data_IF_546408455821
#
_entry.id   IF_546408455821
#
_cell.length_a   1.000
_cell.length_b   1.000
_cell.length_c   1.000
_cell.angle_alpha   90.00
_cell.angle_beta   90.00
_cell.angle_gamma   90.00
#
_symmetry.space_group_name_H-M   'P 1'
#
loop_
_entity.id
_entity.type
_entity.pdbx_description
1 polymer ?
#
# COMPACT_ATOMS: atom_id res chain seq x y z
N UNK A 1 -22.06 -16.00 -22.69
CA UNK A 1 -21.05 -16.22 -22.65
C UNK A 1 -19.80 -15.74 -22.46
N UNK A 2 -19.41 -15.71 -20.86
CA UNK A 2 -18.12 -14.49 -20.62
C UNK A 2 -17.15 -14.78 -21.67
N UNK A 3 -16.95 -13.68 -22.01
CA UNK A 3 -15.45 -13.32 -23.11
C UNK A 3 -14.75 -13.38 -22.55
N UNK A 4 -13.69 -14.22 -22.83
CA UNK A 4 -11.80 -14.52 -22.52
C UNK A 4 -11.33 -13.20 -21.75
N UNK A 5 -11.36 -12.17 -22.40
CA UNK A 5 -10.95 -11.01 -21.74
C UNK A 5 -11.30 -10.71 -20.16
N UNK A 6 -12.90 -11.05 -20.12
CA UNK A 6 -13.36 -10.85 -19.03
C UNK A 6 -12.95 -11.81 -18.13
N UNK A 7 -12.77 -13.05 -18.22
CA UNK A 7 -11.80 -14.31 -17.53
C UNK A 7 -10.55 -14.00 -17.40
N UNK A 8 -9.85 -13.40 -18.18
CA UNK A 8 -8.87 -12.31 -18.00
C UNK A 8 -8.63 -11.47 -16.58
N UNK A 9 -9.58 -10.48 -17.12
CA UNK A 9 -9.68 -9.59 -15.86
C UNK A 9 -10.35 -9.89 -14.45
N UNK A 10 -10.56 -10.90 -14.61
CA UNK A 10 -11.36 -11.46 -13.75
C UNK A 10 -10.03 -12.01 -12.51
N UNK A 11 -9.60 -12.89 -13.50
CA UNK A 11 -7.88 -13.49 -12.76
C UNK A 11 -7.04 -12.58 -12.17
N UNK A 12 -6.99 -11.84 -13.02
CA UNK A 12 -5.99 -10.85 -12.55
C UNK A 12 -6.43 -10.11 -11.37
N UNK A 13 -7.83 -9.36 -11.34
CA UNK A 13 -8.26 -8.86 -9.79
C UNK A 13 -8.51 -9.68 -8.78
N UNK A 14 -8.52 -11.35 -9.07
CA UNK A 14 -8.54 -12.38 -7.71
C UNK A 14 -7.17 -12.24 -7.16
N UNK A 15 -5.96 -12.27 -8.39
CA UNK A 15 -4.97 -12.25 -8.37
C UNK A 15 -4.30 -11.02 -6.93
N UNK A 16 -4.98 -9.38 -7.53
CA UNK A 16 -4.49 -8.32 -6.50
C UNK A 16 -4.99 -8.42 -5.29
N UNK A 17 -6.42 -9.31 -5.00
CA UNK A 17 -7.11 -9.26 -3.85
C UNK A 17 -6.65 -10.10 -3.27
N UNK A 18 -5.84 -11.72 -3.47
CA UNK A 18 -5.10 -12.59 -3.01
C UNK A 18 -4.04 -11.78 -2.49
N UNK A 19 -3.37 -11.22 -2.81
CA UNK A 19 -1.77 -10.76 -2.57
C UNK A 19 -2.53 -9.71 -1.69
N UNK A 20 -3.16 -8.54 -1.72
CA UNK A 20 -3.24 -7.77 -0.93
C UNK A 20 -3.76 -8.15 0.57
N UNK A 21 -4.79 -9.01 0.60
CA UNK A 21 -5.41 -9.86 1.28
C UNK A 21 -4.41 -10.56 2.57
N UNK A 22 -3.35 -11.41 1.22
CA UNK A 22 -1.94 -12.18 1.84
C UNK A 22 -0.87 -11.13 2.46
N UNK A 23 -0.99 -9.86 1.95
CA UNK A 23 -0.18 -8.90 2.43
C UNK A 23 -0.43 -8.74 4.02
N UNK A 24 -1.62 -8.55 4.05
CA UNK A 24 -2.06 -7.38 5.27
C UNK A 24 -2.61 -8.55 6.30
N UNK A 25 -2.61 -9.83 6.06
CA UNK A 25 -2.91 -11.11 7.27
C UNK A 25 -1.11 -10.96 7.38
N UNK A 26 -0.41 -11.12 6.61
CA UNK A 26 1.25 -11.10 6.97
C UNK A 26 1.44 -10.11 7.64
N UNK A 27 1.28 -8.62 7.70
CA UNK A 27 1.46 -7.67 8.53
C UNK A 27 0.70 -7.74 9.70
N UNK A 28 -0.02 -7.69 10.03
CA UNK A 28 -0.75 -8.14 11.38
C UNK A 28 -0.16 -9.05 11.77
N UNK A 29 0.05 -10.17 11.89
CA UNK A 29 0.92 -11.31 11.87
C UNK A 29 2.18 -10.84 12.43
N UNK A 30 3.19 -10.42 11.86
CA UNK A 30 4.20 -10.46 12.40
C UNK A 30 4.40 -8.73 13.45
N UNK A 31 3.22 -8.10 13.47
CA UNK A 31 3.05 -6.96 14.41
C UNK A 31 3.18 -7.43 15.19
N UNK A 32 2.52 -8.66 16.15
CA UNK A 32 2.23 -9.13 17.42
C UNK A 32 3.63 -9.68 17.84
N UNK A 33 5.01 -10.17 16.83
CA UNK A 33 6.08 -10.87 17.09
C UNK A 33 7.28 -9.73 17.49
N UNK A 34 7.10 -8.64 16.38
CA UNK A 34 7.60 -7.44 16.45
C UNK A 34 8.16 -6.99 18.03
N UNK A 35 9.77 -7.08 19.03
CA UNK A 35 9.69 -6.02 19.47
C UNK A 35 9.83 -4.65 19.68
N UNK A 36 10.59 -4.24 18.37
CA UNK A 36 10.48 -2.13 18.00
C UNK A 36 8.81 -2.07 17.83
N UNK A 37 8.30 -1.03 18.97
CA UNK A 37 7.40 -0.47 18.37
C UNK A 37 7.09 0.36 17.27
N UNK A 38 8.54 0.88 16.29
CA UNK A 38 8.47 1.89 15.17
C UNK A 38 8.29 0.89 14.09
N UNK A 39 8.86 -0.94 14.16
CA UNK A 39 8.61 -1.49 13.05
C UNK A 39 6.86 -2.27 13.26
N UNK A 40 6.49 -2.50 14.50
CA UNK A 40 4.63 -2.97 14.83
C UNK A 40 4.34 -1.83 14.00
N UNK A 41 4.24 -0.57 14.20
CA UNK A 41 3.47 0.71 13.65
C UNK A 41 3.51 0.79 12.19
N UNK A 42 4.52 0.30 11.57
CA UNK A 42 5.00 0.05 9.92
C UNK A 42 4.17 -1.14 9.55
N UNK A 43 3.91 -2.21 10.20
CA UNK A 43 3.51 -3.53 9.93
C UNK A 43 2.01 -2.89 10.42
N UNK A 44 1.30 -2.13 11.35
CA UNK A 44 0.19 -1.95 11.24
C UNK A 44 -0.30 -1.31 9.93
N UNK A 45 0.21 0.14 9.56
CA UNK A 45 0.11 0.45 8.58
C UNK A 45 -0.30 -0.23 7.19
N UNK A 46 1.23 -0.69 7.13
CA UNK A 46 0.75 -1.98 5.41
C UNK A 46 -0.26 -2.90 6.09
N UNK A 47 -0.68 -3.19 6.96
CA UNK A 47 -2.22 -3.89 7.02
C UNK A 47 -3.01 -3.65 6.77
N UNK A 48 -3.08 -2.37 6.94
CA UNK A 48 -4.51 -1.17 7.04
C UNK A 48 -4.69 -0.91 5.42
N UNK A 49 -3.03 -1.09 4.73
CA UNK A 49 -3.06 -0.43 3.55
C UNK A 49 -3.67 -1.67 2.90
N UNK A 50 -3.27 -2.56 3.16
CA UNK A 50 -3.99 -3.96 1.93
C UNK A 50 -5.07 -3.89 2.80
N UNK A 51 -5.98 -4.20 3.36
CA UNK A 51 -7.28 -4.23 3.33
C UNK A 51 -8.02 -3.17 3.32
N UNK A 52 -7.26 -1.56 2.73
CA UNK A 52 -7.80 -0.41 2.37
C UNK A 52 -7.93 -0.61 0.78
N UNK A 53 -6.68 -1.33 0.18
CA UNK A 53 -6.73 -1.32 -1.38
C UNK A 53 -7.31 -2.90 -1.52
N UNK A 54 -7.59 -3.87 -0.81
CA UNK A 54 -9.01 -4.23 -0.98
C UNK A 54 -10.13 -4.24 -1.15
N UNK A 55 -10.73 -3.58 -0.12
CA UNK A 55 -11.85 -2.46 -0.13
C UNK A 55 -12.55 -1.99 -1.54
N UNK A 56 -11.25 -1.20 -1.53
CA UNK A 56 -11.24 -0.09 -2.91
C UNK A 56 -10.99 -1.20 -4.20
N UNK A 57 -10.39 -1.97 -4.15
CA UNK A 57 -10.32 -2.67 -5.76
C UNK A 57 -11.35 -3.61 -5.70
N UNK A 58 -12.37 -4.20 -4.74
CA UNK A 58 -13.10 -4.69 -4.97
C UNK A 58 -14.43 -3.82 -5.38
N UNK A 59 -14.48 -2.72 -4.52
CA UNK A 59 -15.64 -1.38 -4.84
C UNK A 59 -15.43 -0.83 -6.57
N UNK A 60 -14.33 -0.76 -6.66
CA UNK A 60 -14.22 -0.60 -8.14
C UNK A 60 -14.62 -1.08 -9.28
N UNK A 61 -14.24 -2.25 -8.93
CA UNK A 61 -14.41 -3.33 -10.25
C UNK A 61 -15.85 -3.70 -10.22
N UNK A 62 -16.51 -3.85 -8.85
CA UNK A 62 -17.94 -4.42 -8.68
C UNK A 62 -19.10 -3.03 -9.26
N UNK A 63 -18.61 -2.02 -9.52
CA UNK A 63 -19.73 -0.86 -9.70
C UNK A 63 -19.24 -0.55 -10.96
N UNK A 64 -17.74 -0.42 -11.21
CA UNK A 64 -17.00 -0.48 -13.14
C UNK A 64 -17.87 -1.44 -13.75
N UNK A 65 -17.57 -3.02 -13.44
CA UNK A 65 -18.19 -4.03 -13.82
C UNK A 65 -19.36 -4.15 -13.97
N UNK A 66 -20.35 -3.64 -13.31
CA UNK A 66 -21.58 -3.80 -13.46
C UNK A 66 -22.33 -1.87 -13.70
N UNK A 67 -21.86 -1.43 -13.80
CA UNK A 67 -22.17 -0.01 -14.73
C UNK A 67 -23.14 0.89 -13.37
N UNK A 68 -22.68 0.37 -12.13
CA UNK A 68 -23.47 0.65 -11.05
C UNK A 68 -23.32 2.40 -10.69
N UNK A 69 -24.35 3.19 -10.95
CA UNK A 69 -23.71 4.63 -11.37
C UNK A 69 -25.59 5.30 -10.14
N UNK A 70 -26.12 4.41 -9.46
CA UNK A 70 -26.92 5.24 -8.28
C UNK A 70 -26.35 5.95 -7.34
N UNK A 71 -26.92 6.73 -6.58
CA UNK A 71 -26.24 8.01 -6.06
C UNK A 71 -26.18 7.81 -4.61
N UNK A 72 -26.35 6.35 -4.19
CA UNK A 72 -25.91 5.73 -3.21
C UNK A 72 -24.68 5.09 -3.15
N UNK A 73 -24.32 4.23 -4.39
CA UNK A 73 -22.99 3.90 -5.23
C UNK A 73 -21.86 4.97 -5.07
N UNK A 74 -22.30 6.05 -5.93
CA UNK A 74 -21.24 7.30 -6.11
C UNK A 74 -21.00 7.85 -4.70
N UNK A 75 -21.73 7.86 -3.70
CA UNK A 75 -21.69 8.64 -1.88
C UNK A 75 -20.50 7.43 -1.73
N UNK A 76 -21.07 6.46 -1.71
CA UNK A 76 -20.05 5.42 -1.35
C UNK A 76 -18.33 5.41 -1.90
N UNK A 77 -18.19 5.28 -3.16
CA UNK A 77 -17.27 5.47 -4.27
C UNK A 77 -16.68 6.94 -3.06
N UNK A 78 -17.67 8.06 -3.19
CA UNK A 78 -16.53 9.19 -2.87
C UNK A 78 -15.89 9.38 -1.74
N UNK A 79 -16.69 8.50 -0.56
CA UNK A 79 -15.74 7.89 0.54
C UNK A 79 -15.05 7.58 0.49
N UNK A 80 -14.81 6.64 0.11
CA UNK A 80 -13.56 5.51 0.08
C UNK A 80 -12.75 5.92 -0.82
N UNK A 81 -12.71 6.62 -1.83
CA UNK A 81 -11.70 7.20 -2.61
C UNK A 81 -11.45 8.33 -2.23
N UNK A 82 -11.93 9.52 -1.28
CA UNK A 82 -11.21 10.87 -0.93
C UNK A 82 -10.83 10.23 0.70
N UNK A 83 -11.37 9.56 1.44
CA UNK A 83 -10.61 8.63 2.56
C UNK A 83 -9.76 8.10 2.21
N UNK A 84 -9.37 7.90 1.06
CA UNK A 84 -8.41 6.64 0.62
C UNK A 84 -6.75 7.71 0.86
N UNK A 85 -7.14 8.60 -0.63
CA UNK A 85 -6.24 9.42 -0.79
C UNK A 85 -5.62 10.35 0.41
N UNK A 86 -6.47 10.59 1.34
CA UNK A 86 -6.08 11.35 2.77
C UNK A 86 -5.12 9.96 3.66
N UNK A 87 -5.51 9.11 3.68
CA UNK A 87 -4.73 8.04 4.57
C UNK A 87 -3.68 7.59 3.57
N UNK A 88 -3.52 7.48 2.34
CA UNK A 88 -2.50 6.88 1.53
C UNK A 88 -1.62 7.82 2.23
N UNK A 89 -1.56 9.20 1.67
CA UNK A 89 -0.95 10.46 2.11
C UNK A 89 -0.39 10.35 3.40
N UNK A 90 -1.40 9.90 4.08
CA UNK A 90 -0.78 10.29 5.98
C UNK A 90 0.01 9.06 6.12
N UNK A 91 -0.19 7.83 5.40
CA UNK A 91 0.96 6.78 5.25
C UNK A 91 2.24 7.13 5.07
N UNK A 92 2.10 7.75 3.86
CA UNK A 92 3.47 8.36 3.18
C UNK A 92 4.51 9.38 4.21
N UNK A 93 3.59 10.55 4.72
CA UNK A 93 4.00 11.18 5.52
C UNK A 93 4.56 10.84 7.06
N UNK A 94 3.93 9.74 7.47
CA UNK A 94 4.51 9.35 8.59
C UNK A 94 5.81 8.36 8.12
N UNK A 95 5.71 7.35 7.52
CA UNK A 95 7.14 6.51 6.74
C UNK A 95 8.24 7.20 6.63
N UNK A 96 7.95 8.68 5.84
CA UNK A 96 9.20 9.48 5.54
C UNK A 96 9.69 10.06 6.78
N UNK A 97 8.71 10.48 7.33
CA UNK A 97 8.71 11.03 8.85
C UNK A 97 9.89 9.95 9.45
N UNK A 98 9.89 8.96 9.95
CA UNK A 98 10.14 7.64 9.96
C UNK A 98 11.96 7.90 9.49
N UNK A 99 11.50 7.85 8.35
CA UNK A 99 13.00 7.61 7.54
C UNK A 99 13.78 8.56 7.62
N UNK A 100 13.64 9.57 8.34
CA UNK A 100 14.44 10.75 8.26
C UNK A 100 15.02 10.38 9.62
N UNK A 101 14.22 9.76 10.91
CA UNK A 101 15.01 9.72 11.95
C UNK A 101 15.96 8.40 11.65
N UNK A 102 15.87 7.29 11.12
CA UNK A 102 16.78 6.34 10.63
C UNK A 102 17.54 6.96 9.35
N UNK A 103 18.28 8.24 9.20
CA UNK A 103 19.46 8.53 8.06
C UNK A 103 20.71 8.83 9.12
N UNK A 104 21.58 8.92 9.59
CA UNK A 104 22.77 9.03 10.18
C UNK A 104 22.98 10.39 10.31
N UNK A 105 22.18 10.99 9.33
CA UNK A 105 23.04 12.21 8.62
C UNK A 105 21.73 13.61 9.39
N UNK A 106 20.30 12.73 9.53
CA UNK A 106 19.10 13.59 9.74
C UNK A 106 18.72 14.74 8.49
N UNK A 107 19.36 14.39 7.63
CA UNK A 107 18.42 15.45 6.06
C UNK A 107 17.50 15.14 5.54
N UNK A 108 17.00 16.38 5.60
CA UNK A 108 15.55 16.32 4.82
C UNK A 108 15.58 15.92 3.59
N UNK A 109 14.65 14.95 3.13
CA UNK A 109 14.52 14.54 2.49
C UNK A 109 14.14 15.59 1.21
N UNK A 110 14.20 15.78 0.44
CA UNK A 110 13.20 16.60 -0.63
C UNK A 110 12.78 17.93 -0.26
N UNK A 111 13.40 18.38 1.16
CA UNK A 111 12.90 19.33 1.62
C UNK A 111 10.95 19.15 2.42
N UNK A 112 11.11 17.69 2.72
CA UNK A 112 9.90 17.51 3.07
C UNK A 112 8.73 18.17 4.47
N UNK A 113 10.11 18.70 5.24
CA UNK A 113 9.55 19.17 6.80
C UNK A 113 8.81 20.29 6.10
N UNK A 114 9.25 20.69 4.80
CA UNK A 114 8.76 22.56 4.77
C UNK A 114 7.78 22.20 3.38
N UNK A 115 7.53 20.91 2.71
CA UNK A 115 6.15 21.07 1.23
C UNK A 115 5.20 20.21 1.75
N UNK A 116 5.30 18.78 3.27
CA UNK A 116 4.66 18.47 3.50
C UNK A 116 3.15 19.23 3.77
N UNK A 117 3.25 20.74 4.04
CA UNK A 117 2.22 21.52 4.41
C UNK A 117 1.42 21.19 3.17
N UNK A 118 2.18 22.01 1.96
CA UNK A 118 1.31 22.23 1.11
C UNK A 118 0.80 20.91 0.11
N UNK A 119 1.56 19.87 0.66
CA UNK A 119 0.88 18.72 -0.03
C UNK A 119 -0.34 17.88 0.81
N UNK A 120 -0.25 18.25 2.24
CA UNK A 120 -1.28 18.22 3.16
C UNK A 120 -2.70 19.06 2.45
N UNK A 121 -2.14 20.04 2.28
CA UNK A 121 -2.92 21.00 1.78
C UNK A 121 -3.95 20.88 0.64
N UNK A 122 -3.17 20.28 -0.59
CA UNK A 122 -3.65 19.72 -1.70
C UNK A 122 -4.40 18.54 -1.62
N UNK A 123 -3.79 17.87 -0.69
CA UNK A 123 -4.59 16.33 -0.50
C UNK A 123 -5.50 16.25 -0.30
N UNK A 124 -5.75 17.71 1.16
CA UNK A 124 -7.50 17.39 1.92
C UNK A 124 -8.15 18.24 0.68
N UNK A 125 -7.74 19.50 0.05
CA UNK A 125 -8.70 19.95 -0.65
C UNK A 125 -8.68 19.31 -1.98
N UNK A 126 -7.96 18.82 -2.47
CA UNK A 126 -8.39 17.27 -3.44
C UNK A 126 -9.43 16.59 -3.15
N UNK A 127 -9.11 15.86 -1.68
CA UNK A 127 -10.22 14.62 -1.35
C UNK A 127 -11.31 15.30 -0.77
N UNK A 128 -11.64 16.31 -0.48
CA UNK A 128 -12.93 16.59 -1.00
C UNK A 128 -13.80 17.55 -2.40
N UNK A 129 -12.66 18.13 -3.45
CA UNK A 129 -12.80 18.34 -4.69
C UNK A 129 -13.41 16.57 -5.21
N UNK A 130 -12.41 15.54 -4.93
CA UNK A 130 -12.88 14.60 -5.34
C UNK A 130 -14.20 13.97 -4.93
N UNK A 131 -14.45 14.06 -3.33
CA UNK A 131 -15.90 13.73 -2.87
C UNK A 131 -17.21 14.39 -3.27
N UNK A 132 -16.87 15.47 -3.77
CA UNK A 132 -17.89 16.41 -4.61
C UNK A 132 -18.55 15.97 -5.65
N UNK A 133 -16.84 15.95 -6.30
CA UNK A 133 -16.74 15.62 -7.92
C UNK A 133 -17.39 13.97 -8.12
N UNK A 134 -17.60 13.08 -7.32
CA UNK A 134 -18.01 11.90 -6.97
C UNK A 134 -19.59 11.53 -6.99
N UNK A 135 -20.14 12.68 -6.25
CA UNK A 135 -21.52 12.43 -5.94
C UNK A 135 -22.05 13.16 -7.25
N UNK A 136 -21.31 14.80 -7.89
CA UNK A 136 -21.95 15.10 -8.87
C UNK A 136 -21.96 14.58 -10.08
N UNK A 137 -21.33 13.87 -10.65
CA UNK A 137 -20.53 12.98 -11.96
C UNK A 137 -20.50 11.76 -11.56
N UNK A 138 -19.81 11.34 -10.78
CA UNK A 138 -20.07 9.73 -10.56
C UNK A 138 -18.74 9.41 -10.16
N UNK A 139 -18.37 8.42 -9.33
CA UNK A 139 -17.31 7.94 -8.81
C UNK A 139 -16.04 7.92 -9.51
N UNK A 140 -16.17 7.74 -11.01
CA UNK A 140 -15.39 6.98 -12.20
C UNK A 140 -14.59 8.56 -12.34
N UNK A 141 -14.87 9.77 -12.33
CA UNK A 141 -14.74 10.92 -12.68
C UNK A 141 -13.43 11.56 -11.69
N UNK A 142 -13.47 10.83 -10.61
CA UNK A 142 -12.63 11.71 -9.71
C UNK A 142 -11.24 11.51 -9.80
N UNK A 143 -10.82 13.21 -10.36
CA UNK A 143 -9.20 12.62 -10.83
C UNK A 143 -8.15 12.56 -9.65
N UNK A 144 -7.65 11.64 -9.73
CA UNK A 144 -6.43 10.81 -9.04
C UNK A 144 -5.33 12.31 -8.53
N UNK A 145 -5.22 12.33 -7.03
CA UNK A 145 -3.64 13.08 -7.20
C UNK A 145 -2.70 13.15 -7.25
N UNK A 146 -2.55 13.00 -8.76
CA UNK A 146 -1.09 11.96 -9.00
C UNK A 146 0.23 12.72 -8.77
N UNK A 147 0.53 14.21 -8.39
CA UNK A 147 1.63 14.65 -8.39
C UNK A 147 2.14 14.53 -6.57
N UNK A 148 1.18 14.28 -5.61
CA UNK A 148 1.43 14.19 -4.73
C UNK A 148 1.88 12.70 -4.39
N UNK A 149 1.33 11.51 -5.07
CA UNK A 149 1.49 10.35 -4.91
C UNK A 149 3.15 9.80 -5.75
N UNK A 150 3.25 10.44 -6.32
CA UNK A 150 4.41 10.00 -7.53
C UNK A 150 5.78 11.17 -6.60
N UNK A 151 5.29 12.37 -6.27
CA UNK A 151 6.32 12.86 -5.44
C UNK A 151 6.76 12.11 -3.95
N UNK A 152 5.69 11.33 -3.77
CA UNK A 152 6.04 10.62 -2.05
C UNK A 152 6.67 9.51 -2.68
N UNK A 153 6.53 8.94 -3.72
CA UNK A 153 7.11 7.25 -4.09
C UNK A 153 8.84 7.82 -4.33
N UNK A 154 8.93 8.67 -4.62
CA UNK A 154 9.92 9.57 -5.07
C UNK A 154 11.05 10.11 -3.75
N UNK A 155 9.96 10.68 -2.74
CA UNK A 155 10.20 11.14 -1.18
C UNK A 155 10.80 9.76 -0.60
N UNK A 156 10.51 8.75 -0.71
CA UNK A 156 10.63 7.13 -0.06
C UNK A 156 11.33 6.67 -0.31
N UNK A 157 12.11 6.60 -2.04
CA UNK A 157 12.62 6.00 -2.44
C UNK A 157 14.26 6.82 -2.35
N UNK A 158 14.12 7.76 -2.30
CA UNK A 158 15.29 8.40 -1.59
C UNK A 158 15.75 8.59 -0.39
N UNK A 159 14.75 8.40 0.36
CA UNK A 159 14.79 8.26 1.86
C UNK A 159 15.26 6.81 2.59
N UNK A 160 14.79 5.76 1.82
CA UNK A 160 15.38 4.42 1.51
C UNK A 160 16.85 4.16 1.33
N UNK A 161 17.32 4.90 0.08
CA UNK A 161 18.62 4.66 0.22
C UNK A 161 19.89 5.05 0.61
N UNK A 162 19.04 6.31 1.92
CA UNK A 162 19.98 7.10 3.04
C UNK A 162 19.88 6.63 4.16
N UNK A 163 18.60 5.51 4.47
CA UNK A 163 18.88 4.77 5.78
C UNK A 163 19.70 4.02 6.35
N UNK A 164 20.15 4.28 7.39
CA UNK A 164 21.46 3.16 7.88
C UNK A 164 20.54 1.95 8.05
N UNK A 165 19.30 1.66 8.42
CA UNK A 165 19.26 0.09 8.35
C UNK A 165 18.85 -0.43 7.76
N UNK A 166 19.48 -2.04 6.91
CA UNK A 166 19.01 -2.62 5.91
C UNK A 166 17.62 -3.15 5.94
N UNK A 167 17.33 -3.31 6.77
CA UNK A 167 15.62 -3.72 6.85
C UNK A 167 14.58 -2.88 6.70
N UNK A 168 15.14 -1.75 7.24
CA UNK A 168 14.44 -0.69 6.88
C UNK A 168 14.39 0.12 5.64
N UNK A 169 15.55 -0.10 4.66
CA UNK A 169 15.66 0.43 3.94
C UNK A 169 15.00 -0.66 2.87
N UNK A 170 14.89 -1.43 2.95
CA UNK A 170 14.55 -2.93 2.01
C UNK A 170 12.40 -2.52 2.07
N UNK A 171 12.27 -2.20 3.56
CA UNK A 171 10.97 -2.22 3.39
C UNK A 171 10.41 -0.64 2.68
N UNK A 172 11.17 0.28 3.15
CA UNK A 172 10.81 1.48 2.37
C UNK A 172 11.04 1.47 0.70
N UNK A 173 11.77 0.96 0.02
CA UNK A 173 12.40 0.61 -1.39
C UNK A 173 11.00 -0.22 -1.89
N UNK A 174 10.49 -1.11 -0.96
CA UNK A 174 9.65 -1.86 -1.64
C UNK A 174 8.21 -1.12 -1.68
N UNK A 175 8.15 -0.33 -0.48
CA UNK A 175 6.62 0.54 -0.32
C UNK A 175 6.91 1.93 -1.07
N UNK A 176 8.05 2.49 -1.67
CA UNK A 176 7.90 3.19 -2.81
C UNK A 176 7.58 2.62 -4.01
N UNK A 177 7.91 1.58 -4.37
CA UNK A 177 7.59 0.80 -5.41
C UNK A 177 6.59 0.42 -5.46
N UNK A 178 5.52 0.29 -4.64
CA UNK A 178 3.98 0.07 -4.71
C UNK A 178 3.54 1.08 -4.94
N UNK A 179 3.58 2.39 -3.98
CA UNK A 179 3.41 3.48 -4.64
C UNK A 179 3.34 4.06 -6.11
N UNK A 180 4.75 4.00 -6.46
CA UNK A 180 4.56 4.11 -7.92
C UNK A 180 4.04 3.61 -8.85
N UNK A 181 4.32 2.43 -8.41
CA UNK A 181 3.26 1.23 -9.25
C UNK A 181 1.76 1.59 -9.59
N UNK A 182 0.93 1.79 -8.02
CA UNK A 182 0.05 2.47 -8.71
C UNK A 182 -0.36 3.83 -9.00
N UNK A 183 0.16 4.66 -8.76
CA UNK A 183 0.46 5.66 -9.25
C UNK A 183 0.71 5.55 -10.95
N UNK A 184 1.54 4.69 -11.24
CA UNK A 184 1.41 4.56 -12.60
C UNK A 184 0.16 4.02 -13.33
N UNK A 185 -0.31 3.41 -12.67
CA UNK A 185 -1.00 2.39 -13.39
C UNK A 185 -2.39 3.32 -13.23
N UNK A 186 -2.80 4.54 -12.38
CA UNK A 186 -3.89 5.40 -12.39
C UNK A 186 -3.25 6.12 -13.56
N UNK A 187 -2.23 6.66 -13.74
CA UNK A 187 -2.08 7.70 -14.88
C UNK A 187 -2.23 6.82 -16.25
N UNK A 188 -2.26 6.00 -16.25
CA UNK A 188 -2.13 4.50 -17.52
C UNK A 188 -3.81 4.60 -18.11
N UNK A 189 -4.52 4.29 -16.90
CA UNK A 189 -5.95 4.34 -17.10
C UNK A 189 -6.80 5.07 -17.76
N UNK A 190 -6.83 6.23 -17.41
CA UNK A 190 -7.61 7.48 -18.43
C UNK A 190 -7.46 7.80 -19.73
N UNK A 191 -6.22 8.01 -20.48
CA UNK A 191 -5.53 7.79 -21.53
C UNK A 191 -5.82 6.51 -22.36
N UNK A 192 -6.11 5.39 -21.98
CA UNK A 192 -5.98 4.19 -22.20
C UNK A 192 -7.03 3.98 -22.65
N UNK A 193 -8.18 4.37 -21.58
CA UNK A 193 -9.64 4.01 -21.82
C UNK A 193 -10.25 5.35 -22.91
N UNK A 194 -9.30 5.76 -23.14
CA UNK A 194 -9.65 7.02 -24.52
C UNK A 194 -9.59 6.25 -25.77
N UNK A 195 -8.23 6.01 -26.06
CA UNK A 195 -8.02 5.02 -27.20
C UNK A 195 -8.83 3.50 -27.24
N UNK A 196 -9.42 3.23 -26.16
CA UNK A 196 -9.82 1.78 -26.12
C UNK A 196 -11.51 1.51 -25.38
N UNK A 197 -12.13 1.40 -26.10
CA UNK A 197 -13.91 1.58 -25.81
C UNK A 197 -13.96 -0.17 -25.23
N UNK A 198 -13.20 -0.79 -25.26
CA UNK A 198 -13.61 -2.19 -24.37
C UNK A 198 -13.17 -2.35 -23.23
N UNK A 199 -13.84 -2.02 -21.89
CA UNK A 199 -13.55 -1.54 -20.64
C UNK A 199 -12.68 -2.67 -19.91
N UNK A 200 -13.07 -4.34 -20.38
CA UNK A 200 -12.62 -5.40 -20.43
C UNK A 200 -10.50 -5.39 -20.46
N UNK A 201 -10.34 -5.35 -22.05
CA UNK A 201 -9.02 -4.75 -22.49
C UNK A 201 -8.38 -3.40 -21.39
N UNK A 202 -8.86 -2.88 -21.63
CA UNK A 202 -8.76 -1.65 -20.68
C UNK A 202 -8.04 -1.63 -19.45
N UNK A 203 -8.92 -2.39 -18.61
CA UNK A 203 -8.57 -3.18 -17.41
C UNK A 203 -7.51 -4.36 -16.91
N UNK A 204 -8.01 -4.98 -18.33
CA UNK A 204 -6.36 -6.50 -18.24
C UNK A 204 -5.16 -5.51 -18.31
N UNK A 205 -4.77 -4.79 -19.23
CA UNK A 205 -3.66 -4.18 -19.59
C UNK A 205 -3.19 -3.40 -18.44
N UNK A 206 -4.02 -3.13 -17.39
CA UNK A 206 -3.91 -1.93 -16.35
C UNK A 206 -3.98 -2.58 -14.76
N UNK A 207 -4.59 -4.01 -14.37
CA UNK A 207 -3.66 -4.75 -13.30
C UNK A 207 -2.50 -5.79 -13.14
N UNK A 208 -2.43 -5.79 -14.28
CA UNK A 208 -0.89 -6.47 -14.07
C UNK A 208 0.01 -4.86 -13.40
N UNK A 209 -0.16 -3.97 -13.21
CA UNK A 209 0.63 -3.07 -12.48
C UNK A 209 -0.11 -2.77 -10.82
N UNK A 210 -1.17 -2.83 -10.53
CA UNK A 210 -1.46 -3.17 -9.46
C UNK A 210 -1.20 -4.48 -8.98
N UNK A 211 -1.28 -5.20 -9.45
CA UNK A 211 -0.68 -6.78 -9.08
C UNK A 211 0.82 -7.15 -8.55
N UNK A 212 1.37 -6.49 -9.38
CA UNK A 212 2.85 -5.63 -9.30
C UNK A 212 3.23 -4.97 -7.72
N UNK A 213 2.00 -4.01 -8.16
CA UNK A 213 1.92 -3.20 -6.82
C UNK A 213 1.34 -4.24 -5.16
N UNK A 214 0.86 -4.72 -5.98
CA UNK A 214 -0.23 -5.78 -4.63
C UNK A 214 1.00 -6.74 -4.56
N UNK A 215 2.04 -6.79 -5.09
CA UNK A 215 3.49 -8.07 -4.77
C UNK A 215 4.62 -7.21 -3.62
N UNK A 216 4.42 -5.95 -4.37
CA UNK A 216 5.45 -5.01 -3.60
C UNK A 216 5.21 -4.77 -3.05
N UNK A 217 3.99 -4.91 -1.99
CA UNK A 217 3.73 -4.21 -0.84
C UNK A 217 3.61 -5.95 0.23
N UNK A 218 3.17 -7.26 -0.52
CA UNK A 218 3.76 -7.92 0.25
C UNK A 218 4.98 -8.12 0.72
N UNK A 219 6.03 -8.31 -0.10
CA UNK A 219 7.60 -8.04 -0.50
C UNK A 219 7.49 -6.65 0.84
N UNK A 220 7.13 -5.62 0.82
CA UNK A 220 7.81 -4.56 1.82
C UNK A 220 6.92 -5.52 3.49
N UNK A 221 5.93 -6.13 3.42
CA UNK A 221 5.45 -6.79 4.59
C UNK A 221 6.57 -7.66 5.09
N UNK A 222 7.18 -8.50 4.46
CA UNK A 222 7.82 -9.76 4.74
C UNK A 222 9.22 -8.90 4.71
N UNK A 223 9.57 -7.83 4.30
CA UNK A 223 10.71 -7.35 5.10
C UNK A 223 11.32 -6.84 6.09
N UNK A 224 10.04 -6.47 6.68
CA UNK A 224 9.76 -5.96 7.96
C UNK A 224 10.08 -7.15 9.33
N UNK A 225 10.76 -8.15 8.62
CA UNK A 225 11.07 -9.47 10.07
C UNK A 225 12.17 -9.09 10.02
N UNK A 226 13.04 -8.93 11.47
CA UNK A 226 14.37 -8.82 11.26
C UNK A 226 14.78 -9.88 11.88
N UNK A 227 15.80 -10.07 10.24
CA UNK A 227 16.83 -11.62 10.36
C UNK A 227 17.58 -12.17 12.14
N UNK A 228 17.09 -11.35 12.90
CA UNK A 228 18.23 -11.48 13.89
C UNK A 228 17.53 -11.57 15.33
N UNK A 229 16.25 -10.44 15.26
CA UNK A 229 15.77 -10.28 16.78
C UNK A 229 13.78 -11.38 16.42
N UNK A 230 14.09 -11.86 16.15
CA UNK A 230 12.43 -12.92 17.01
C UNK A 230 12.74 -12.79 18.26
N UNK A 231 11.95 -12.50 18.87
CA UNK A 231 11.63 -12.73 20.31
C UNK A 231 11.58 -14.69 20.69
N UNK A 232 12.53 -14.58 21.33
CA UNK A 232 12.73 -16.15 21.35
C UNK A 232 11.30 -17.24 21.96
N UNK A 233 11.36 -17.78 20.95
CA UNK A 233 10.26 -18.56 21.36
C UNK A 233 11.05 -20.12 22.17
N UNK A 234 12.40 -19.77 22.34
CA UNK A 234 12.78 -20.66 22.50
C UNK A 234 13.40 -20.93 23.93
N UNK A 235 12.04 -20.67 24.69
CA UNK A 235 12.68 -20.73 26.49
C UNK A 235 11.80 -22.15 26.38
N UNK A 236 12.04 -23.03 26.26
CA UNK A 236 12.19 -24.04 26.75
C UNK A 236 13.40 -25.17 26.75
N UNK A 237 14.11 -25.05 27.16
CA UNK A 237 15.50 -25.74 27.64
C UNK A 237 14.94 -27.18 28.50
N UNK A 238 14.69 -28.23 28.02
CA UNK A 238 14.49 -29.28 28.12
C UNK A 238 15.71 -29.53 29.28
N UNK A 239 15.35 -29.43 30.54
CA UNK A 239 15.78 -30.03 31.80
C UNK A 239 16.19 -31.67 31.36
N UNK A 240 17.63 -31.42 30.54
CA UNK A 240 18.40 -32.54 30.36
C UNK A 240 18.78 -33.18 31.46
N UNK A 241 18.37 -34.57 32.00
CA UNK A 241 18.99 -35.33 33.05
C UNK A 241 20.87 -35.29 32.86
N UNK A 242 20.93 -34.86 34.07
CA UNK A 242 22.55 -35.09 34.57
C UNK A 242 22.46 -36.66 35.33
N UNK A 243 23.14 -37.58 34.87
CA UNK A 243 23.49 -39.18 35.41
C UNK A 243 24.28 -38.90 36.85
N UNK A 244 23.93 -38.53 37.67
CA UNK A 244 25.24 -38.26 39.21
C UNK A 244 26.57 -39.70 38.76
N UNK A 245 27.19 -38.72 38.35
CA UNK A 245 28.42 -40.53 38.15
C UNK A 245 29.47 -39.82 39.81
N UNK A 246 29.02 -40.59 40.53
CA UNK A 246 30.07 -40.66 42.11
C UNK A 246 30.63 -41.96 41.94
N UNK A 247 31.91 -42.10 41.57
CA UNK A 247 33.02 -43.04 41.96
C UNK A 247 33.86 -42.56 42.74
N UNK A 248 33.74 -42.66 43.79
CA UNK A 248 35.35 -43.06 44.61
C UNK A 248 34.52 -43.19 46.19
#
# INVERSE_FOLDING_TARGET
MLSELSLVFFALWLGVVALFVYSAFWAFSIRRILVAGLYRRQAFWLGAMGVYFVSLSTFLSIALTLELSSLYVNILGAVIISAGFTLIFLWIDLTVRIARRSDPLFRDTLRWSKLRFLFWFVTIGGAIGAFFTSIGSGFAEATPFGGVLFFGAVALYKSARRSGDRTFRKHLSWTALCIFLLWLGSQIQEPLSHFVSDPYLTQSLTWPLVLAGAYSLYRSARSLVPMGHLKSLETNPTIGLQPSATAS
#
